data_IF_101467996885
#
_entry.id   IF_101467996885
#
_cell.length_a   1.000
_cell.length_b   1.000
_cell.length_c   1.000
_cell.angle_alpha   90.00
_cell.angle_beta   90.00
_cell.angle_gamma   90.00
#
_symmetry.space_group_name_H-M   'P 1'
#
loop_
_entity.id
_entity.type
_entity.pdbx_description
1 polymer ?
#
# COMPACT_ATOMS: atom_id res chain seq x y z
N UNK A 1 12.26 25.88 -18.24
CA UNK A 1 12.08 26.74 -16.80
C UNK A 1 10.88 25.77 -15.88
N UNK A 2 11.00 25.62 -15.24
CA UNK A 2 10.25 25.08 -14.01
C UNK A 2 9.08 26.10 -13.91
N UNK A 3 7.62 25.61 -14.46
CA UNK A 3 6.35 26.30 -14.15
C UNK A 3 6.37 26.69 -12.39
N UNK A 4 6.27 27.89 -12.26
CA UNK A 4 6.40 28.48 -10.35
C UNK A 4 4.91 28.75 -10.03
N UNK A 5 4.50 28.98 -11.37
CA UNK A 5 2.82 29.63 -10.77
C UNK A 5 1.68 28.56 -10.18
N UNK A 6 0.96 28.87 -9.07
CA UNK A 6 0.69 27.93 -8.48
C UNK A 6 -0.99 27.61 -9.67
N UNK A 7 -0.88 26.27 -9.38
CA UNK A 7 -2.06 25.70 -10.89
C UNK A 7 -3.19 25.77 -9.93
N UNK A 8 -4.63 26.10 -10.48
CA UNK A 8 -5.53 25.92 -10.24
C UNK A 8 -5.74 26.39 -8.78
N UNK A 9 -5.59 27.79 -7.90
CA UNK A 9 -5.91 28.26 -6.51
C UNK A 9 -7.08 28.43 -6.58
N UNK A 10 -8.25 28.28 -7.42
CA UNK A 10 -9.34 28.48 -7.29
C UNK A 10 -10.14 27.09 -7.22
N UNK A 11 -8.90 25.81 -7.82
CA UNK A 11 -9.95 24.40 -7.96
C UNK A 11 -9.52 23.55 -6.57
N UNK A 12 -9.91 23.17 -6.05
CA UNK A 12 -9.26 22.10 -4.73
C UNK A 12 -8.58 20.65 -5.75
N UNK A 13 -9.47 20.30 -7.32
CA UNK A 13 -9.21 19.23 -8.06
C UNK A 13 -9.39 19.76 -9.43
N UNK A 14 -7.76 20.11 -9.61
CA UNK A 14 -7.90 20.24 -11.02
C UNK A 14 -7.63 19.07 -12.32
N UNK A 15 -8.51 18.95 -13.40
CA UNK A 15 -8.35 17.88 -14.43
C UNK A 15 -7.69 18.38 -15.22
N UNK A 16 -7.29 17.19 -15.72
CA UNK A 16 -5.54 17.94 -16.95
C UNK A 16 -5.84 16.77 -17.79
N UNK A 17 -6.15 17.16 -19.17
CA UNK A 17 -6.00 16.10 -20.32
C UNK A 17 -4.95 14.96 -20.31
N UNK A 18 -3.63 15.64 -20.03
CA UNK A 18 -2.42 15.27 -20.18
C UNK A 18 -1.33 16.17 -18.92
N UNK A 19 -0.71 15.08 -17.98
CA UNK A 19 0.19 16.13 -16.52
C UNK A 19 1.52 15.42 -16.96
N UNK A 20 2.07 16.19 -16.96
CA UNK A 20 3.76 15.64 -17.18
C UNK A 20 4.51 16.35 -15.82
N UNK A 21 5.05 14.99 -15.15
CA UNK A 21 6.19 15.71 -14.33
C UNK A 21 7.53 15.61 -14.85
N UNK A 22 8.49 17.01 -14.53
CA UNK A 22 10.02 16.92 -15.12
C UNK A 22 11.08 16.24 -14.04
N UNK A 23 10.34 15.79 -13.02
CA UNK A 23 11.64 15.31 -11.74
C UNK A 23 10.50 13.87 -10.99
N UNK A 24 9.69 14.29 -10.30
CA UNK A 24 8.95 13.62 -9.43
C UNK A 24 7.31 13.60 -9.53
N UNK A 25 6.40 12.50 -9.31
CA UNK A 25 5.34 12.36 -8.48
C UNK A 25 5.02 11.73 -7.53
N UNK A 26 3.95 12.08 -7.04
CA UNK A 26 4.11 11.29 -6.03
C UNK A 26 2.91 11.89 -4.32
N UNK A 27 2.71 11.34 -3.67
CA UNK A 27 1.98 11.81 -2.21
C UNK A 27 2.93 12.54 -1.77
N UNK A 28 2.26 13.61 -1.18
CA UNK A 28 2.96 14.38 0.17
C UNK A 28 2.64 13.60 1.26
N UNK A 29 3.50 14.04 2.31
CA UNK A 29 3.45 13.71 3.73
C UNK A 29 2.29 13.52 4.09
N UNK A 30 1.43 14.60 4.06
CA UNK A 30 -0.03 13.96 4.80
C UNK A 30 -1.33 13.32 4.07
N UNK A 31 -1.31 12.93 2.46
CA UNK A 31 -0.74 11.76 2.11
C UNK A 31 -0.64 10.25 2.89
N UNK A 32 0.41 10.07 3.42
CA UNK A 32 0.96 9.10 3.82
C UNK A 32 0.61 8.76 5.40
N UNK A 33 0.87 7.31 5.90
CA UNK A 33 0.91 7.21 6.95
C UNK A 33 1.42 5.50 7.22
N UNK A 34 1.32 5.14 8.76
CA UNK A 34 1.76 3.74 9.11
C UNK A 34 0.79 3.68 10.11
N UNK A 35 0.80 1.65 9.82
CA UNK A 35 0.01 0.92 10.54
C UNK A 35 1.19 -0.27 11.32
N UNK A 36 0.26 -1.06 12.36
CA UNK A 36 1.07 -1.94 12.44
C UNK A 36 -0.36 -3.18 13.11
N UNK A 37 0.09 -4.61 12.11
CA UNK A 37 -0.55 -5.61 12.78
C UNK A 37 -0.60 -6.00 14.51
N UNK A 38 -1.75 -6.08 14.75
CA UNK A 38 -1.69 -6.82 16.57
C UNK A 38 -1.54 -7.62 17.04
N UNK A 39 -1.83 -8.67 16.48
CA UNK A 39 -2.27 -10.11 16.76
C UNK A 39 -1.61 -10.92 16.37
N UNK A 40 -1.65 -11.14 14.88
CA UNK A 40 -1.21 -11.73 13.38
C UNK A 40 -1.48 -11.35 12.64
N UNK A 41 -0.11 -12.09 11.50
CA UNK A 41 -0.26 -11.77 9.74
C UNK A 41 -1.84 -11.88 9.18
N UNK A 42 -2.80 -12.36 9.97
CA UNK A 42 -4.05 -11.99 9.34
C UNK A 42 -4.80 -11.04 9.45
N UNK A 43 -4.02 -10.44 10.94
CA UNK A 43 -5.08 -8.89 11.79
C UNK A 43 -5.52 -7.99 10.86
N UNK A 44 -6.53 -7.56 10.48
CA UNK A 44 -7.06 -6.61 9.75
C UNK A 44 -6.59 -5.00 10.38
N UNK A 45 -5.98 -4.20 9.45
CA UNK A 45 -5.72 -3.08 9.56
C UNK A 45 -6.14 -1.94 9.12
N UNK A 46 -6.08 -0.73 9.71
CA UNK A 46 -7.27 0.63 9.21
C UNK A 46 -6.17 1.47 8.79
N UNK A 47 -6.02 2.23 7.64
CA UNK A 47 -5.14 3.50 7.77
C UNK A 47 -5.94 4.08 6.62
N UNK A 48 -6.33 5.24 6.67
CA UNK A 48 -6.90 6.27 5.80
C UNK A 48 -5.97 7.10 5.26
N UNK A 49 -5.24 6.37 4.09
CA UNK A 49 -3.75 7.21 3.57
C UNK A 49 -4.08 6.73 2.31
N UNK A 50 -3.71 7.28 0.97
CA UNK A 50 -3.74 7.48 -0.31
C UNK A 50 -2.23 6.36 -0.08
N UNK A 51 -1.35 6.74 0.47
CA UNK A 51 0.54 5.75 0.50
C UNK A 51 0.35 5.61 1.94
N UNK A 52 1.35 4.26 2.08
CA UNK A 52 1.82 3.82 3.82
C UNK A 52 2.52 2.84 3.34
N UNK A 53 2.85 2.59 5.13
CA UNK A 53 3.35 1.14 5.23
C UNK A 53 2.73 0.81 6.54
N UNK A 54 2.22 -0.73 6.04
CA UNK A 54 2.19 -1.74 6.89
C UNK A 54 2.62 -2.46 7.54
N UNK A 55 3.27 -2.45 9.08
CA UNK A 55 4.12 -3.20 9.04
C UNK A 55 3.55 -4.47 10.13
N UNK A 56 3.94 -6.08 9.60
CA UNK A 56 3.06 -6.93 9.52
C UNK A 56 3.39 -7.82 10.93
N UNK A 57 2.56 -8.66 11.80
CA UNK A 57 3.15 -9.08 12.68
C UNK A 57 4.00 -10.31 12.70
N UNK A 58 4.79 -10.68 13.55
CA UNK A 58 5.92 -11.66 13.57
C UNK A 58 5.72 -12.40 13.58
N UNK A 59 4.30 -13.37 13.74
CA UNK A 59 4.17 -14.73 13.56
C UNK A 59 4.10 -15.67 12.40
N UNK A 60 4.63 -16.93 12.91
CA UNK A 60 5.03 -17.45 12.07
C UNK A 60 4.52 -17.44 10.63
N UNK A 61 4.85 -17.84 9.45
CA UNK A 61 4.44 -17.94 7.86
C UNK A 61 4.96 -19.28 7.32
N UNK A 62 4.32 -20.62 7.35
CA UNK A 62 4.62 -21.37 7.08
C UNK A 62 5.01 -21.56 5.79
N UNK A 63 5.90 -22.50 4.97
CA UNK A 63 6.57 -22.62 3.38
C UNK A 63 5.57 -22.37 2.85
N UNK A 64 5.91 -21.93 1.64
CA UNK A 64 4.72 -22.38 0.78
C UNK A 64 3.00 -21.93 0.60
N UNK A 65 2.96 -20.91 2.01
CA UNK A 65 2.02 -20.66 2.20
C UNK A 65 1.51 -18.88 1.97
N UNK A 66 -0.11 -18.75 2.11
CA UNK A 66 -0.28 -17.27 1.33
C UNK A 66 -0.94 -16.52 2.67
N UNK A 67 -0.93 -15.73 3.71
CA UNK A 67 -1.42 -15.30 4.53
C UNK A 67 -2.43 -13.86 3.81
N UNK A 68 -3.68 -13.79 4.27
CA UNK A 68 -4.88 -12.28 3.84
C UNK A 68 -5.17 -11.88 4.63
N UNK A 69 -5.37 -10.71 4.82
CA UNK A 69 -5.40 -9.43 5.87
C UNK A 69 -6.18 -8.28 5.01
N UNK A 70 -7.04 -7.50 5.60
CA UNK A 70 -8.23 -6.38 5.33
C UNK A 70 -7.08 -5.43 5.81
N UNK A 71 -6.96 -4.53 4.57
CA UNK A 71 -6.63 -2.79 4.62
C UNK A 71 -7.85 -2.68 4.72
N UNK A 72 -8.57 -1.92 5.55
CA UNK A 72 -9.78 -0.43 6.09
C UNK A 72 -9.07 0.53 5.38
N UNK A 73 -9.43 1.18 4.42
CA UNK A 73 -9.12 2.55 3.61
C UNK A 73 -9.85 3.27 2.95
N UNK A 74 -10.63 4.33 3.86
CA UNK A 74 -11.60 5.16 2.99
C UNK A 74 -11.12 6.14 1.47
N UNK A 75 -9.84 6.07 1.51
CA UNK A 75 -9.52 6.70 -0.08
C UNK A 75 -9.24 5.52 -1.17
N UNK A 76 -9.75 3.87 -1.00
CA UNK A 76 -9.69 2.93 -1.98
C UNK A 76 -11.11 3.24 -2.82
N UNK A 77 -11.15 3.14 -3.59
CA UNK A 77 -12.24 3.09 -4.83
C UNK A 77 -12.35 1.71 -4.98
N UNK A 78 -13.89 1.07 -5.95
CA UNK A 78 -13.45 -0.42 -6.65
C UNK A 78 -12.29 -0.26 -7.82
N UNK A 79 -12.56 0.93 -8.54
CA UNK A 79 -11.88 1.32 -9.71
C UNK A 79 -10.62 1.65 -9.92
N UNK A 80 -10.07 1.72 -8.29
CA UNK A 80 -8.63 2.48 -8.24
C UNK A 80 -7.39 1.21 -8.53
N UNK A 81 -6.03 1.55 -8.85
CA UNK A 81 -5.39 0.35 -8.67
C UNK A 81 -4.00 0.81 -7.32
N UNK A 82 -4.16 -0.25 -6.75
CA UNK A 82 -2.98 -0.57 -5.52
C UNK A 82 -1.64 -1.02 -5.93
N UNK A 83 -0.95 -0.21 -5.85
CA UNK A 83 0.51 -0.86 -5.64
C UNK A 83 1.28 -1.42 -4.47
N UNK A 84 1.53 -2.58 -4.29
CA UNK A 84 2.20 -3.44 -2.85
C UNK A 84 3.84 -3.65 -3.21
N UNK A 85 4.80 -3.23 -1.83
CA UNK A 85 5.71 -4.19 -2.19
C UNK A 85 6.07 -4.47 -0.96
N UNK A 86 6.99 -5.11 -0.48
CA UNK A 86 8.08 -5.13 0.89
C UNK A 86 9.18 -4.13 0.72
N UNK A 87 9.10 -2.85 1.52
CA UNK A 87 9.95 -2.05 1.78
C UNK A 87 10.84 -2.78 3.03
N UNK A 88 11.10 -3.28 4.05
CA UNK A 88 11.81 -3.48 4.96
C UNK A 88 11.26 -4.75 5.61
N UNK A 89 12.19 -5.44 6.48
CA UNK A 89 11.59 -6.13 7.94
C UNK A 89 11.57 -7.44 7.59
N UNK A 90 12.20 -8.21 6.04
CA UNK A 90 12.15 -9.57 5.87
C UNK A 90 13.08 -9.66 5.21
N UNK A 91 13.55 -11.14 5.04
CA UNK A 91 14.49 -11.96 3.94
C UNK A 91 14.33 -11.77 2.76
N UNK A 92 15.33 -10.78 2.31
CA UNK A 92 15.17 -10.72 0.64
C UNK A 92 14.62 -11.98 -0.29
N UNK A 93 13.68 -11.87 -0.97
CA UNK A 93 13.34 -12.44 -1.86
C UNK A 93 11.93 -13.55 -1.31
N UNK A 94 12.42 -13.38 0.31
CA UNK A 94 11.04 -14.64 1.24
C UNK A 94 9.50 -14.38 0.70
N UNK A 95 9.09 -13.12 0.62
CA UNK A 95 8.21 -12.42 0.51
C UNK A 95 7.52 -11.76 -0.66
N UNK A 96 6.69 -12.32 -1.13
CA UNK A 96 5.29 -12.25 -2.84
C UNK A 96 4.80 -11.25 -1.48
N UNK A 97 4.25 -9.97 -1.35
CA UNK A 97 3.07 -9.02 -1.84
C UNK A 97 2.19 -8.88 -2.78
N UNK A 98 0.73 -9.23 -2.67
CA UNK A 98 0.21 -8.57 -4.04
C UNK A 98 -1.39 -8.35 -3.67
N UNK A 99 -2.40 -7.64 -4.39
CA UNK A 99 -3.33 -7.17 -3.83
C UNK A 99 -4.18 -8.51 -4.26
N UNK A 100 -5.10 -9.04 -3.32
CA UNK A 100 -6.19 -9.85 -3.54
C UNK A 100 -7.22 -9.09 -4.50
N UNK A 101 -7.50 -8.58 -3.97
CA UNK A 101 -8.97 -7.78 -4.15
C UNK A 101 -9.37 -6.05 -3.57
N UNK A 102 -9.99 -5.16 -4.70
CA UNK A 102 -10.26 -4.09 -4.01
C UNK A 102 -11.44 -3.38 -3.84
N UNK A 103 -12.50 -3.38 -3.07
CA UNK A 103 -13.61 -2.80 -2.67
C UNK A 103 -13.25 -1.26 -2.50
N UNK A 104 -15.02 -0.56 -2.55
CA UNK A 104 -14.96 0.40 -1.97
C UNK A 104 -15.05 0.65 -0.76
N UNK A 105 -13.63 1.43 0.08
CA UNK A 105 -13.60 1.41 1.37
C UNK A 105 -12.44 0.05 1.90
N UNK A 106 -11.78 -0.86 1.22
CA UNK A 106 -11.17 -1.45 1.71
C UNK A 106 -9.76 -2.75 0.23
N UNK A 107 -9.15 -3.03 1.08
CA UNK A 107 -8.38 -3.76 -0.35
C UNK A 107 -8.11 -5.59 0.67
N UNK A 108 -8.05 -6.60 0.13
CA UNK A 108 -7.83 -7.82 0.79
C UNK A 108 -6.30 -7.73 -0.17
N UNK A 109 -5.21 -7.76 1.15
CA UNK A 109 -3.93 -7.94 0.64
C UNK A 109 -3.39 -9.32 1.34
N UNK A 110 -2.72 -10.33 -0.08
CA UNK A 110 -2.00 -11.42 0.40
C UNK A 110 -0.71 -11.20 0.09
N UNK A 111 -0.03 -12.22 1.29
CA UNK A 111 1.69 -12.02 1.45
C UNK A 111 1.83 -13.75 1.47
N UNK A 112 2.87 -14.57 0.66
CA UNK A 112 3.20 -15.42 0.28
C UNK A 112 5.03 -15.55 0.55
N UNK A 113 4.72 -16.82 1.53
CA UNK A 113 5.57 -17.21 2.28
C UNK A 113 6.82 -17.99 0.56
N UNK A 114 8.02 -17.65 -0.10
CA UNK A 114 8.03 -18.14 -1.29
C UNK A 114 9.67 -18.87 -0.70
N UNK A 115 9.70 -19.51 0.30
CA UNK A 115 10.78 -20.27 1.24
C UNK A 115 10.27 -21.40 1.21
N UNK A 116 11.08 -22.48 1.45
CA UNK A 116 11.14 -23.84 2.09
C UNK A 116 10.91 -24.06 3.53
N UNK A 117 11.12 -22.79 4.26
CA UNK A 117 11.05 -22.73 5.61
C UNK A 117 9.76 -21.81 6.27
N UNK A 118 9.50 -22.43 7.22
CA UNK A 118 8.73 -21.29 8.05
C UNK A 118 9.68 -19.84 8.20
N UNK A 119 8.94 -18.52 8.33
CA UNK A 119 9.27 -17.48 8.74
C UNK A 119 8.58 -16.68 9.57
N UNK A 120 9.23 -15.93 10.94
CA UNK A 120 8.27 -15.50 11.78
C UNK A 120 9.36 -14.21 11.90
N UNK A 121 8.91 -13.35 10.81
CA UNK A 121 9.59 -11.91 10.43
C UNK A 121 8.51 -11.41 10.34
N UNK A 122 8.60 -9.42 10.75
CA UNK A 122 7.69 -8.93 10.47
C UNK A 122 7.72 -7.79 9.26
N UNK A 123 7.65 -8.19 8.13
CA UNK A 123 8.20 -7.44 6.98
C UNK A 123 6.89 -6.10 6.96
N UNK A 124 7.45 -5.48 5.91
CA UNK A 124 7.00 -4.10 6.06
C UNK A 124 6.32 -4.13 4.61
N UNK A 125 4.83 -3.87 4.34
CA UNK A 125 4.62 -3.53 3.16
C UNK A 125 4.14 -2.16 2.73
N UNK A 126 4.84 -1.58 1.99
CA UNK A 126 4.41 -0.26 1.29
C UNK A 126 3.21 -0.38 0.21
N UNK A 127 2.71 0.70 0.80
CA UNK A 127 1.53 0.69 -0.66
C UNK A 127 1.27 2.09 -1.23
N UNK A 128 0.91 2.05 -2.49
CA UNK A 128 0.63 3.56 -2.53
C UNK A 128 -0.97 2.95 -3.98
N UNK A 129 -1.95 4.11 -3.94
CA UNK A 129 -3.17 4.17 -4.60
C UNK A 129 -3.04 4.80 -5.98
N UNK A 130 -3.33 4.15 -7.10
CA UNK A 130 -3.84 5.15 -8.24
C UNK A 130 -5.87 5.52 -8.10
N UNK A 131 -5.79 6.62 -8.08
CA UNK A 131 -7.12 6.56 -8.65
C UNK A 131 -7.97 6.25 -9.61
N UNK A 132 -8.72 5.29 -9.63
CA UNK A 132 -9.70 5.12 -10.78
C UNK A 132 -11.25 6.38 -10.25
N UNK A 133 -11.84 6.89 -10.88
CA UNK A 133 -12.76 7.19 -11.18
C UNK A 133 -14.41 6.42 -11.56
#
# INVERSE_FOLDING_TARGET
MPNTQPVGVAFADPEFTTCYASQEIGYSSAAQGAVTQATSKSTGVTLNKSAGKITMNGAALAAGTTVLFTLTNSTISANGVMIVNVGAGGTSGAYWPYVASLTAGSAVIGLYNNTAGSLSEAPVINFALIHGQ
#
